data_IF_314666536355
#
_entry.id   IF_314666536355
#
_cell.length_a   1.000
_cell.length_b   1.000
_cell.length_c   1.000
_cell.angle_alpha   90.00
_cell.angle_beta   90.00
_cell.angle_gamma   90.00
#
_symmetry.space_group_name_H-M   'P 1'
#
loop_
_entity.id
_entity.type
_entity.pdbx_description
1 polymer ?
#
# COMPACT_ATOMS: atom_id res chain seq x y z
N UNK A 1 72.60 23.69 -50.58
CA UNK A 1 71.15 23.16 -49.51
C UNK A 1 72.02 21.94 -48.38
N UNK A 2 72.15 22.85 -47.58
CA UNK A 2 73.11 22.41 -46.18
C UNK A 2 72.28 21.35 -45.45
N UNK A 3 72.83 20.50 -45.40
CA UNK A 3 72.13 19.06 -43.91
C UNK A 3 71.61 19.55 -42.55
N UNK A 4 72.05 20.61 -42.13
CA UNK A 4 71.41 21.62 -41.24
C UNK A 4 69.82 21.64 -41.15
N UNK A 5 69.37 22.31 -42.47
CA UNK A 5 68.09 22.86 -42.47
C UNK A 5 66.83 21.25 -42.47
N UNK A 6 67.54 20.05 -42.98
CA UNK A 6 66.68 19.31 -42.68
C UNK A 6 66.42 18.81 -41.20
N UNK A 7 67.75 18.99 -40.59
CA UNK A 7 67.32 18.27 -38.80
C UNK A 7 66.69 19.09 -38.26
N UNK A 8 66.73 20.36 -38.42
CA UNK A 8 65.77 21.54 -37.87
C UNK A 8 64.30 21.32 -37.63
N UNK A 9 64.43 21.37 -39.38
CA UNK A 9 62.67 21.22 -39.65
C UNK A 9 62.02 19.84 -39.13
N UNK A 10 62.83 18.54 -39.39
CA UNK A 10 62.51 17.56 -38.71
C UNK A 10 62.20 17.45 -37.20
N UNK A 11 63.16 18.20 -36.62
CA UNK A 11 62.78 18.29 -34.67
C UNK A 11 61.27 18.88 -34.70
N UNK A 12 61.11 20.07 -35.59
CA UNK A 12 59.97 21.01 -35.25
C UNK A 12 58.79 20.36 -35.80
N UNK A 13 58.62 19.87 -36.99
CA UNK A 13 57.82 18.50 -36.91
C UNK A 13 57.36 17.99 -35.99
N UNK A 14 58.29 16.95 -35.41
CA UNK A 14 57.91 16.15 -34.29
C UNK A 14 57.70 16.79 -32.96
N UNK A 15 58.13 17.70 -32.77
CA UNK A 15 57.48 18.67 -31.81
C UNK A 15 55.91 19.20 -31.89
N UNK A 16 55.38 19.28 -32.61
CA UNK A 16 54.06 19.65 -33.34
C UNK A 16 53.09 18.86 -33.16
N UNK A 17 53.82 17.79 -33.88
CA UNK A 17 52.96 16.38 -33.75
C UNK A 17 53.02 15.94 -32.30
N UNK A 18 53.90 15.95 -31.40
CA UNK A 18 53.77 15.40 -30.24
C UNK A 18 52.70 17.29 -29.45
N UNK A 19 52.96 18.04 -29.65
CA UNK A 19 52.20 19.40 -29.21
C UNK A 19 50.46 18.98 -29.54
N UNK A 20 50.16 18.78 -30.86
CA UNK A 20 48.68 18.04 -31.19
C UNK A 20 48.24 16.81 -30.56
N UNK A 21 49.14 16.20 -30.37
CA UNK A 21 49.02 14.41 -29.70
C UNK A 21 48.26 14.80 -28.46
N UNK A 22 49.46 15.81 -27.72
CA UNK A 22 49.08 16.13 -26.48
C UNK A 22 47.70 17.32 -26.21
N UNK A 23 47.53 18.09 -27.42
CA UNK A 23 46.48 18.47 -27.57
C UNK A 23 45.12 18.26 -27.75
N UNK A 24 45.27 17.11 -28.43
CA UNK A 24 43.86 15.63 -28.43
C UNK A 24 43.48 14.90 -27.39
N UNK A 25 44.57 14.61 -26.65
CA UNK A 25 44.46 13.32 -25.73
C UNK A 25 43.70 14.66 -24.67
N UNK A 26 44.46 15.74 -24.53
CA UNK A 26 43.60 16.29 -23.23
C UNK A 26 42.08 16.80 -23.56
N UNK A 27 41.34 17.31 -24.79
CA UNK A 27 40.09 17.52 -25.19
C UNK A 27 39.24 15.86 -25.17
N UNK A 28 39.87 14.76 -25.38
CA UNK A 28 39.82 13.48 -25.16
C UNK A 28 39.45 12.90 -23.41
N UNK A 29 40.28 13.22 -22.63
CA UNK A 29 40.53 13.34 -21.28
C UNK A 29 38.98 13.84 -20.73
N UNK A 30 38.84 15.50 -21.13
CA UNK A 30 38.14 15.96 -21.04
C UNK A 30 36.21 15.67 -21.40
N UNK A 31 36.68 15.43 -22.40
CA UNK A 31 35.32 14.41 -22.86
C UNK A 31 34.93 13.18 -22.60
N UNK A 32 35.79 12.39 -21.42
CA UNK A 32 35.49 11.47 -20.95
C UNK A 32 35.18 11.86 -19.56
N UNK A 33 35.53 12.65 -18.47
CA UNK A 33 35.17 13.37 -17.78
C UNK A 33 33.95 13.52 -17.94
N UNK A 34 33.52 14.86 -18.74
CA UNK A 34 32.20 15.22 -19.03
C UNK A 34 30.95 14.12 -19.13
N UNK A 35 31.74 12.99 -19.72
CA UNK A 35 31.01 11.75 -19.86
C UNK A 35 30.61 10.86 -18.82
N UNK A 36 31.62 11.06 -17.74
CA UNK A 36 31.53 10.63 -16.68
C UNK A 36 30.82 11.01 -15.59
N UNK A 37 30.76 12.70 -15.50
CA UNK A 37 30.07 13.48 -14.76
C UNK A 37 28.61 13.47 -15.10
N UNK A 38 28.07 13.52 -16.05
CA UNK A 38 26.94 13.25 -16.71
C UNK A 38 26.09 12.44 -16.54
N UNK A 39 26.77 11.01 -16.29
CA UNK A 39 26.46 9.59 -16.09
C UNK A 39 26.43 9.35 -14.63
N UNK A 40 26.87 9.88 -14.09
CA UNK A 40 26.91 10.76 -12.29
C UNK A 40 25.56 10.81 -12.03
N UNK A 41 25.57 12.04 -12.86
CA UNK A 41 24.38 13.38 -12.54
C UNK A 41 23.02 12.09 -12.59
N UNK A 42 23.24 11.93 -14.01
CA UNK A 42 21.80 10.99 -14.38
C UNK A 42 21.27 9.97 -13.04
N UNK A 43 22.79 9.42 -13.01
CA UNK A 43 22.22 8.18 -11.88
C UNK A 43 21.44 8.43 -10.08
N UNK A 44 22.33 9.59 -10.20
CA UNK A 44 21.55 10.87 -8.47
C UNK A 44 20.53 11.40 -8.95
N UNK A 45 19.75 11.82 -10.07
CA UNK A 45 18.61 12.18 -10.38
C UNK A 45 17.53 10.76 -10.44
N UNK A 46 17.78 9.51 -10.61
CA UNK A 46 17.10 8.12 -11.05
C UNK A 46 17.03 8.06 -9.13
N UNK A 47 18.19 7.84 -8.35
CA UNK A 47 18.06 7.70 -7.19
C UNK A 47 17.12 8.60 -6.10
N UNK A 48 17.43 10.06 -6.39
CA UNK A 48 16.45 11.02 -5.67
C UNK A 48 14.85 11.04 -6.63
N UNK A 49 14.72 10.49 -7.86
CA UNK A 49 13.28 10.08 -8.27
C UNK A 49 12.76 8.36 -7.49
N UNK A 50 13.35 7.51 -7.02
CA UNK A 50 13.12 6.14 -6.15
C UNK A 50 12.89 6.81 -5.03
N UNK A 51 13.66 7.53 -4.43
CA UNK A 51 13.10 8.10 -2.90
C UNK A 51 12.37 8.91 -2.81
N UNK A 52 11.84 9.84 -4.00
CA UNK A 52 10.60 9.94 -3.84
C UNK A 52 9.13 9.12 -3.61
N UNK A 53 9.23 8.42 -4.97
CA UNK A 53 8.39 7.20 -4.73
C UNK A 53 8.66 6.36 -3.56
N UNK A 54 9.46 5.81 -3.12
CA UNK A 54 9.32 5.04 -2.05
C UNK A 54 8.77 6.19 -0.74
N UNK A 55 9.27 7.02 -0.65
CA UNK A 55 8.74 8.33 0.58
C UNK A 55 7.08 8.07 0.31
N UNK A 56 6.10 8.34 -1.17
CA UNK A 56 5.02 8.46 -1.60
C UNK A 56 4.45 7.25 -1.46
N UNK A 57 4.99 5.86 -1.47
CA UNK A 57 4.53 4.49 -0.87
C UNK A 57 4.33 4.37 0.25
N UNK A 58 5.09 4.72 1.35
CA UNK A 58 5.55 5.18 2.59
C UNK A 58 4.15 5.26 3.06
N UNK A 59 3.87 6.67 2.62
CA UNK A 59 2.76 7.38 2.88
C UNK A 59 1.05 6.88 2.86
N UNK A 60 1.29 5.70 1.55
CA UNK A 60 -0.28 5.05 1.04
C UNK A 60 -0.12 4.17 1.90
N UNK A 61 0.82 3.33 2.60
CA UNK A 61 1.06 2.04 3.56
C UNK A 61 0.21 2.39 4.35
N UNK A 62 1.23 3.74 5.22
CA UNK A 62 0.71 4.22 6.43
C UNK A 62 -1.70 4.92 6.70
N UNK A 63 -1.13 5.12 5.44
CA UNK A 63 -2.74 5.40 4.95
C UNK A 63 -3.86 4.66 4.86
N UNK A 64 -3.25 3.03 3.96
CA UNK A 64 -3.47 1.73 4.67
C UNK A 64 -4.14 1.10 5.82
N UNK A 65 -3.05 1.00 6.66
CA UNK A 65 -2.73 0.82 7.58
C UNK A 65 -3.64 1.43 8.96
N UNK A 66 -3.75 2.52 9.07
CA UNK A 66 -5.23 3.54 9.33
C UNK A 66 -6.65 3.18 8.61
N UNK A 67 -6.88 2.68 7.26
CA UNK A 67 -7.96 2.23 7.11
C UNK A 67 -8.23 0.97 7.28
N UNK A 68 -7.17 -0.19 7.23
CA UNK A 68 -7.04 -1.40 8.00
C UNK A 68 -7.79 -1.44 9.34
N UNK A 69 -6.99 -0.75 10.24
CA UNK A 69 -7.44 -0.23 12.00
C UNK A 69 -8.77 -0.11 11.87
N UNK A 70 -9.43 1.18 11.27
CA UNK A 70 -10.86 1.65 11.27
C UNK A 70 -11.74 0.54 10.44
N UNK A 71 -11.72 -0.37 9.55
CA UNK A 71 -12.41 -1.57 9.35
C UNK A 71 -12.59 -2.64 10.31
N UNK A 72 -11.45 -3.06 11.13
CA UNK A 72 -11.38 -3.96 11.92
C UNK A 72 -12.39 -3.48 13.28
N UNK A 73 -11.96 -2.06 13.68
CA UNK A 73 -12.97 -1.52 14.50
C UNK A 73 -14.43 -1.59 14.44
N UNK A 74 -14.89 -1.27 12.73
CA UNK A 74 -15.83 -1.35 12.04
C UNK A 74 -16.48 -2.69 12.11
N UNK A 75 -16.20 -3.62 11.45
CA UNK A 75 -15.97 -5.45 12.21
C UNK A 75 -16.68 -5.76 13.65
N UNK A 76 -15.50 -5.34 14.30
CA UNK A 76 -15.97 -5.88 15.82
C UNK A 76 -16.99 -5.01 16.34
N UNK A 77 -17.05 -3.69 15.53
CA UNK A 77 -18.96 -3.32 16.48
C UNK A 77 -19.83 -4.14 15.96
N UNK A 78 -19.86 -4.54 14.35
CA UNK A 78 -20.60 -5.48 13.45
C UNK A 78 -20.91 -7.14 14.35
N UNK A 79 -19.94 -7.37 15.10
CA UNK A 79 -19.62 -8.73 15.47
C UNK A 79 -19.83 -9.23 16.97
N UNK A 80 -19.96 -7.40 17.48
CA UNK A 80 -20.64 -6.89 18.69
C UNK A 80 -22.11 -6.78 18.71
N UNK A 81 -22.36 -5.88 17.65
CA UNK A 81 -24.27 -6.11 16.99
C UNK A 81 -24.36 -8.14 16.92
N UNK A 82 -24.23 -8.95 17.51
CA UNK A 82 -25.14 -9.80 17.28
C UNK A 82 -26.35 -10.15 16.25
N UNK A 83 -26.10 -10.54 14.82
CA UNK A 83 -27.54 -10.21 13.88
C UNK A 83 -28.84 -11.08 15.09
N UNK A 84 -28.49 -11.44 16.28
CA UNK A 84 -29.14 -12.63 16.99
C UNK A 84 -29.97 -11.95 18.27
N UNK A 85 -28.86 -11.19 18.82
CA UNK A 85 -28.89 -11.06 20.25
C UNK A 85 -29.76 -9.99 21.17
N UNK A 86 -31.13 -9.42 19.54
CA UNK A 86 -31.57 -8.59 19.93
C UNK A 86 -33.03 -9.31 20.55
N UNK A 87 -33.67 -8.94 21.53
CA UNK A 87 -34.67 -9.29 21.50
C UNK A 87 -35.90 -10.50 21.14
N UNK A 88 -35.63 -10.46 19.58
CA UNK A 88 -35.92 -11.92 18.84
C UNK A 88 -35.57 -13.23 19.20
N UNK A 89 -34.03 -13.23 19.52
CA UNK A 89 -34.06 -14.86 20.06
C UNK A 89 -33.82 -15.07 21.46
N UNK A 90 -33.81 -13.92 22.52
CA UNK A 90 -34.26 -13.88 23.59
C UNK A 90 -36.32 -14.63 23.72
N UNK A 91 -36.78 -14.18 22.91
CA UNK A 91 -38.29 -14.43 22.52
C UNK A 91 -38.17 -15.83 21.98
N UNK A 92 -37.82 -16.37 20.72
CA UNK A 92 -37.70 -17.66 20.60
C UNK A 92 -36.89 -18.74 21.56
N UNK A 93 -35.85 -18.17 22.27
CA UNK A 93 -35.94 -19.16 23.40
C UNK A 93 -36.95 -19.08 24.50
N UNK A 94 -37.39 -18.39 24.99
CA UNK A 94 -38.43 -18.15 26.06
C UNK A 94 -39.77 -18.97 25.13
N UNK A 95 -39.94 -19.27 24.26
CA UNK A 95 -41.06 -19.87 23.40
C UNK A 95 -40.95 -21.30 23.30
N UNK A 96 -39.13 -21.63 22.76
CA UNK A 96 -38.86 -22.68 22.74
C UNK A 96 -38.38 -23.90 23.48
N UNK A 97 -37.97 -23.11 24.58
CA UNK A 97 -38.03 -23.61 25.65
C UNK A 97 -38.18 -23.04 27.22
N UNK A 98 -38.73 -22.65 27.08
CA UNK A 98 -39.87 -22.30 28.51
C UNK A 98 -40.84 -22.43 28.25
N UNK A 99 -41.51 -22.35 26.99
CA UNK A 99 -42.90 -22.32 26.74
C UNK A 99 -44.01 -21.08 26.80
N UNK A 100 -43.30 -19.89 27.04
CA UNK A 100 -43.77 -18.63 27.01
C UNK A 100 -44.69 -18.43 26.31
N UNK A 101 -45.88 -17.79 26.43
CA UNK A 101 -47.18 -17.39 25.73
C UNK A 101 -46.63 -16.07 25.61
N UNK A 102 -47.97 -15.62 24.53
CA UNK A 102 -48.06 -14.60 23.20
C UNK A 102 -47.88 -13.27 24.04
N UNK A 103 -48.69 -13.42 25.41
CA UNK A 103 -48.63 -11.91 26.47
C UNK A 103 -46.88 -12.10 27.23
N UNK A 104 -46.69 -13.61 27.36
CA UNK A 104 -45.34 -13.04 28.17
C UNK A 104 -44.64 -12.73 27.05
N UNK A 105 -44.31 -13.12 26.09
CA UNK A 105 -43.24 -12.66 25.04
C UNK A 105 -43.98 -11.06 24.74
N UNK A 106 -44.64 -10.72 24.77
CA UNK A 106 -45.05 -9.25 24.80
C UNK A 106 -45.12 -8.34 25.73
N UNK A 107 -44.76 -8.85 27.25
CA UNK A 107 -44.41 -8.34 28.12
C UNK A 107 -42.96 -8.12 28.58
N UNK A 108 -42.16 -9.58 28.38
CA UNK A 108 -41.01 -9.34 28.67
C UNK A 108 -40.24 -9.41 27.57
N UNK A 109 -40.57 -9.25 26.20
CA UNK A 109 -39.51 -9.11 25.01
C UNK A 109 -40.35 -7.98 24.09
N UNK A 110 -40.93 -7.35 24.82
CA UNK A 110 -41.45 -5.56 24.20
C UNK A 110 -42.27 -6.06 23.03
N UNK A 111 -42.25 -7.21 22.44
CA UNK A 111 -42.87 -7.60 21.15
C UNK A 111 -44.53 -7.22 20.97
N UNK A 112 -44.58 -6.58 19.35
CA UNK A 112 -46.13 -6.51 19.12
C UNK A 112 -46.83 -8.23 18.78
N UNK A 113 -48.39 -7.68 19.60
CA UNK A 113 -48.80 -8.70 19.22
C UNK A 113 -48.78 -10.09 18.05
N UNK A 114 -49.02 -9.19 17.14
CA UNK A 114 -48.20 -10.24 15.86
C UNK A 114 -47.36 -10.69 15.94
N UNK A 115 -46.16 -10.33 16.27
CA UNK A 115 -45.03 -10.74 16.12
C UNK A 115 -44.46 -11.89 17.57
N UNK A 116 -45.36 -12.04 18.14
CA UNK A 116 -45.14 -12.69 19.38
C UNK A 116 -46.07 -13.78 19.24
N UNK A 117 -47.05 -13.98 18.28
CA UNK A 117 -48.24 -14.66 17.71
C UNK A 117 -47.33 -15.86 16.69
N UNK A 118 -46.67 -14.91 15.53
CA UNK A 118 -45.92 -15.66 15.08
C UNK A 118 -45.08 -16.46 16.04
N UNK A 119 -44.30 -16.07 16.51
CA UNK A 119 -42.90 -16.71 17.40
C UNK A 119 -43.66 -17.88 17.95
N UNK A 120 -44.98 -17.81 18.30
CA UNK A 120 -45.29 -19.20 19.28
C UNK A 120 -45.84 -20.18 18.43
N UNK A 121 -46.12 -19.75 17.45
CA UNK A 121 -46.61 -20.55 16.77
C UNK A 121 -45.30 -21.60 15.25
N UNK A 122 -44.28 -20.51 15.37
CA UNK A 122 -43.01 -21.38 14.94
C UNK A 122 -42.60 -21.92 15.22
N UNK A 123 -42.02 -21.61 17.10
CA UNK A 123 -41.42 -22.06 18.02
C UNK A 123 -41.62 -22.99 19.03
N UNK A 124 -42.66 -22.40 19.52
CA UNK A 124 -43.90 -22.91 20.78
C UNK A 124 -43.74 -24.67 20.49
N UNK A 125 -43.86 -25.20 19.36
CA UNK A 125 -43.70 -26.40 19.10
C UNK A 125 -43.14 -27.52 19.31
N UNK A 126 -41.65 -26.67 18.86
CA UNK A 126 -40.50 -27.29 18.78
C UNK A 126 -40.00 -28.60 20.20
N UNK A 127 -40.39 -27.65 21.67
CA UNK A 127 -40.26 -27.88 22.68
C UNK A 127 -41.36 -29.26 23.12
N UNK A 128 -42.62 -29.35 22.67
CA UNK A 128 -43.69 -30.09 22.65
C UNK A 128 -43.58 -31.70 22.11
N UNK A 129 -42.46 -31.81 21.44
CA UNK A 129 -42.40 -32.90 20.37
C UNK A 129 -40.71 -33.38 20.92
N UNK A 130 -39.85 -32.83 21.95
CA UNK A 130 -38.26 -33.21 22.46
C UNK A 130 -38.65 -33.42 24.06
#
# INVERSE_FOLDING_TARGET
MTAWEWITGGAAAVALAAALGAWVQALRLERRLAGEARAAAAARRDLAAVCATLAALGDRVLALEARIEELAEAQEMLRTREPGDGVYAQAVRLAARGGAGVEELMAQCGLSRGEAELIVRLHGRIAADA
#
